data_IF_500365281725
#
_entry.id   IF_500365281725
#
_cell.length_a   1.000
_cell.length_b   1.000
_cell.length_c   1.000
_cell.angle_alpha   90.00
_cell.angle_beta   90.00
_cell.angle_gamma   90.00
#
_symmetry.space_group_name_H-M   'P 1'
#
loop_
_entity.id
_entity.type
_entity.pdbx_description
1 polymer ?
#
# COMPACT_ATOMS: atom_id res chain seq x y z
N UNK A 1 32.61 6.41 -0.06
CA UNK A 1 32.40 6.80 0.98
C UNK A 1 31.88 5.12 1.32
N UNK A 2 32.03 4.90 2.70
CA UNK A 2 31.98 3.73 3.05
C UNK A 2 30.87 3.13 2.76
N UNK A 3 30.67 1.92 2.49
CA UNK A 3 30.06 1.09 1.84
C UNK A 3 28.67 0.90 3.32
N UNK A 4 27.34 1.34 3.37
CA UNK A 4 26.65 1.38 4.18
C UNK A 4 26.44 -0.37 4.37
N UNK A 5 27.09 -0.61 5.53
CA UNK A 5 26.58 -2.04 5.35
C UNK A 5 24.99 -2.09 6.21
N UNK A 6 24.23 -3.81 6.10
CA UNK A 6 22.74 -3.60 6.74
C UNK A 6 22.81 -3.65 8.19
N UNK A 7 23.92 -3.80 8.73
CA UNK A 7 24.07 -3.34 10.22
C UNK A 7 24.12 -1.96 10.49
N UNK A 8 24.95 -1.16 9.91
CA UNK A 8 24.73 0.26 10.30
C UNK A 8 23.10 0.75 9.65
N UNK A 9 22.72 0.31 8.74
CA UNK A 9 21.12 1.01 8.66
C UNK A 9 20.29 -0.07 9.33
N UNK A 10 20.48 -0.66 9.79
CA UNK A 10 19.26 -1.67 11.12
C UNK A 10 19.75 -0.82 12.32
N UNK A 11 20.49 -0.65 12.93
CA UNK A 11 21.32 0.40 13.59
C UNK A 11 20.47 1.41 13.31
N UNK A 12 20.71 2.40 13.02
CA UNK A 12 19.93 4.05 12.41
C UNK A 12 18.51 3.35 12.33
N UNK A 13 18.02 2.55 11.75
CA UNK A 13 16.38 2.32 11.99
C UNK A 13 15.81 2.04 13.43
N UNK A 14 16.36 1.28 13.96
CA UNK A 14 16.24 0.85 15.83
C UNK A 14 16.30 2.10 16.62
N UNK A 15 16.89 3.54 16.20
CA UNK A 15 16.80 4.19 16.66
C UNK A 15 15.35 5.25 16.13
N UNK A 16 14.91 4.68 15.20
CA UNK A 16 13.73 5.84 15.04
C UNK A 16 12.48 4.61 15.20
N UNK A 17 12.65 3.83 15.62
CA UNK A 17 11.77 2.45 16.20
C UNK A 17 11.22 2.90 16.86
N UNK A 18 12.24 3.69 18.03
CA UNK A 18 11.48 4.22 19.67
C UNK A 18 10.39 4.96 19.38
N UNK A 19 10.27 5.71 18.43
CA UNK A 19 9.79 7.06 17.64
C UNK A 19 8.35 6.93 17.19
N UNK A 20 8.02 5.59 16.97
CA UNK A 20 6.62 4.96 16.50
C UNK A 20 5.69 4.88 17.45
N UNK A 21 4.63 5.67 17.22
CA UNK A 21 3.44 5.58 17.48
C UNK A 21 2.49 3.70 18.33
N UNK A 22 2.84 3.66 19.06
CA UNK A 22 2.37 2.46 20.09
C UNK A 22 0.65 2.57 19.67
N UNK A 23 0.46 0.98 20.13
CA UNK A 23 -1.39 0.78 20.12
C UNK A 23 -2.04 1.65 21.22
N UNK A 24 -1.28 1.68 22.21
CA UNK A 24 -1.47 2.81 23.47
C UNK A 24 -1.67 4.45 22.79
N UNK A 25 -0.85 5.10 22.38
CA UNK A 25 -1.19 6.36 21.69
C UNK A 25 -2.22 6.62 21.29
N UNK A 26 -2.24 5.66 20.30
CA UNK A 26 -3.33 5.66 19.32
C UNK A 26 -4.81 5.37 19.50
N UNK A 27 -4.70 4.53 20.50
CA UNK A 27 -6.00 4.53 21.27
C UNK A 27 -6.30 6.16 21.73
N UNK A 28 -5.50 5.77 22.80
CA UNK A 28 -5.21 7.65 23.40
C UNK A 28 -6.34 8.85 22.60
N UNK A 29 -5.60 8.58 21.30
CA UNK A 29 -5.58 10.13 20.32
C UNK A 29 -7.32 9.74 19.67
N UNK A 30 -7.36 8.76 19.33
CA UNK A 30 -9.14 8.01 19.16
C UNK A 30 -10.14 8.44 20.19
N UNK A 31 -9.83 8.62 21.27
CA UNK A 31 -10.84 9.02 22.35
C UNK A 31 -10.60 10.29 22.58
N UNK A 32 -9.53 11.11 21.75
CA UNK A 32 -9.46 12.61 22.62
C UNK A 32 -10.45 12.99 21.55
N UNK A 33 -10.65 15.03 21.82
CA UNK A 33 -10.81 15.84 20.66
C UNK A 33 -10.08 15.79 19.88
N UNK A 34 -10.53 16.40 18.56
CA UNK A 34 -9.43 16.71 17.43
C UNK A 34 -8.36 17.88 17.98
N UNK A 35 -8.00 18.73 18.40
CA UNK A 35 -7.26 19.16 18.91
C UNK A 35 -6.42 18.70 19.69
N UNK A 36 -7.22 17.61 20.68
CA UNK A 36 -6.11 17.31 21.80
C UNK A 36 -5.39 16.02 20.97
N UNK A 37 -6.07 15.08 20.25
CA UNK A 37 -5.74 14.20 19.03
C UNK A 37 -4.40 14.77 18.24
N UNK A 38 -4.27 16.03 17.53
CA UNK A 38 -2.93 16.84 17.19
C UNK A 38 -2.09 16.91 18.32
N UNK A 39 -2.37 17.53 19.31
CA UNK A 39 -1.65 17.73 20.42
C UNK A 39 -0.49 16.95 20.83
N UNK A 40 -1.44 15.57 21.16
CA UNK A 40 -1.03 14.47 21.38
C UNK A 40 0.24 14.08 20.09
N UNK A 41 -0.29 13.93 18.83
CA UNK A 41 0.19 13.59 17.60
C UNK A 41 2.24 14.27 17.66
N UNK A 42 1.97 15.80 18.20
CA UNK A 42 2.96 16.53 18.27
C UNK A 42 3.75 16.57 18.88
N UNK A 43 3.08 16.11 20.36
CA UNK A 43 3.91 16.02 21.62
C UNK A 43 4.73 14.30 21.85
N UNK A 44 4.45 13.73 20.57
CA UNK A 44 5.47 12.38 20.15
C UNK A 44 6.55 12.92 19.17
N UNK A 45 6.61 14.34 18.78
CA UNK A 45 7.60 14.42 17.97
C UNK A 45 7.17 14.10 16.14
N UNK A 46 6.26 13.82 16.03
CA UNK A 46 5.58 13.24 14.96
C UNK A 46 5.24 14.58 13.47
N UNK A 47 5.96 14.37 12.63
CA UNK A 47 6.38 15.73 11.65
C UNK A 47 6.81 16.75 12.19
N UNK A 48 7.18 17.70 11.54
CA UNK A 48 7.33 18.99 11.68
C UNK A 48 6.63 20.08 11.40
N UNK A 49 5.89 20.56 12.37
CA UNK A 49 5.34 22.01 12.54
C UNK A 49 4.63 21.99 14.14
N UNK A 50 5.57 22.53 14.79
CA UNK A 50 5.24 22.87 16.50
C UNK A 50 3.38 23.87 16.39
N UNK A 51 3.45 24.44 15.40
CA UNK A 51 2.34 25.41 15.52
C UNK A 51 1.29 25.19 14.47
N UNK A 52 1.13 23.65 14.15
CA UNK A 52 0.17 23.08 13.49
C UNK A 52 -1.08 23.25 14.09
N UNK A 53 -2.29 23.50 13.23
CA UNK A 53 -3.42 23.46 13.20
C UNK A 53 -4.15 21.66 12.92
N UNK A 54 -5.99 21.55 12.88
CA UNK A 54 -5.75 20.25 12.87
C UNK A 54 -5.95 20.49 11.18
N UNK A 55 -6.19 22.02 10.45
CA UNK A 55 -6.04 21.94 9.35
C UNK A 55 -5.01 21.33 8.10
N UNK A 56 -3.78 21.10 9.18
CA UNK A 56 -2.88 21.04 8.88
C UNK A 56 -1.92 19.68 8.96
N UNK A 57 -2.79 18.81 9.76
CA UNK A 57 -2.69 17.56 9.62
C UNK A 57 -2.42 16.48 8.49
N UNK A 58 -2.78 16.75 7.62
CA UNK A 58 -2.03 16.28 6.01
C UNK A 58 -0.52 16.58 6.05
N UNK A 59 0.29 17.54 6.15
CA UNK A 59 1.10 18.53 6.13
C UNK A 59 2.12 17.86 6.99
N UNK A 60 1.41 17.92 8.13
CA UNK A 60 2.37 16.99 9.16
C UNK A 60 2.64 15.84 8.76
N UNK A 61 1.64 14.80 8.44
CA UNK A 61 1.66 13.41 8.20
C UNK A 61 2.81 13.48 6.81
N UNK A 62 2.42 14.32 5.96
CA UNK A 62 3.13 13.98 4.48
C UNK A 62 4.83 14.42 5.10
N UNK A 63 4.82 15.47 5.67
CA UNK A 63 6.75 15.87 6.39
C UNK A 63 6.73 14.30 6.89
N UNK A 64 6.22 13.83 7.79
CA UNK A 64 7.05 12.78 8.41
C UNK A 64 7.01 11.36 7.81
N UNK A 65 5.88 11.23 6.13
CA UNK A 65 6.69 10.45 5.64
C UNK A 65 7.78 10.41 4.89
N UNK A 66 7.83 12.02 4.54
CA UNK A 66 8.84 12.36 3.90
C UNK A 66 10.07 12.53 4.41
N UNK A 67 10.21 12.75 5.53
CA UNK A 67 11.78 12.59 6.55
C UNK A 67 11.79 10.52 6.38
N UNK A 68 10.72 9.99 6.98
CA UNK A 68 10.87 8.38 6.37
C UNK A 68 11.50 7.85 5.39
N UNK A 69 10.79 8.68 3.98
CA UNK A 69 11.83 7.95 2.81
C UNK A 69 13.02 8.43 2.22
N UNK A 70 13.58 9.85 3.03
CA UNK A 70 14.39 10.33 2.96
C UNK A 70 15.91 9.68 3.77
N UNK A 71 15.36 8.99 4.79
CA UNK A 71 16.59 8.07 6.11
C UNK A 71 16.16 6.87 5.07
N UNK A 72 14.78 6.19 4.96
CA UNK A 72 14.98 4.70 4.43
C UNK A 72 16.08 4.71 3.01
N UNK A 73 16.15 6.05 2.29
CA UNK A 73 17.06 5.91 1.43
C UNK A 73 18.49 6.18 1.61
N UNK A 74 18.54 6.77 2.59
CA UNK A 74 19.77 7.25 3.18
C UNK A 74 20.68 5.76 4.06
N UNK A 75 19.92 5.57 4.45
CA UNK A 75 20.15 4.51 5.41
C UNK A 75 20.60 2.26 4.51
N UNK A 76 19.59 2.84 3.28
CA UNK A 76 19.69 1.31 2.67
C UNK A 76 20.66 0.96 2.00
N UNK A 77 21.69 -0.09 1.88
CA UNK A 77 22.51 -1.05 1.45
C UNK A 77 22.73 -1.30 -0.32
N UNK A 78 21.43 -1.70 -0.08
CA UNK A 78 20.97 -2.10 -1.70
C UNK A 78 19.50 -1.57 -1.89
N UNK A 79 19.45 -0.93 -2.56
CA UNK A 79 18.00 -0.19 -2.85
C UNK A 79 17.27 -1.24 -3.75
N UNK A 80 17.67 -2.31 -3.96
CA UNK A 80 16.56 -3.11 -4.84
C UNK A 80 15.39 -3.56 -4.21
N UNK A 81 15.69 -3.78 -3.25
CA UNK A 81 14.25 -4.64 -1.87
C UNK A 81 13.95 -3.46 -1.77
N UNK A 82 14.10 -2.43 -1.17
CA UNK A 82 13.33 -1.01 -0.41
C UNK A 82 12.93 -0.38 -1.99
N UNK A 83 13.05 -0.27 -3.39
CA UNK A 83 12.96 0.60 -4.21
C UNK A 83 11.29 -0.15 -4.75
N UNK A 84 11.16 -1.69 -4.74
CA UNK A 84 10.41 -2.52 -4.60
C UNK A 84 8.86 -1.84 -3.84
N UNK A 85 9.41 -1.63 -2.71
CA UNK A 85 8.13 -1.12 -1.90
C UNK A 85 7.63 0.20 -2.24
N UNK A 86 9.11 0.78 -2.45
CA UNK A 86 8.59 2.47 -2.94
C UNK A 86 8.10 2.56 -4.41
N UNK A 87 8.21 1.91 -5.12
CA UNK A 87 7.57 2.10 -6.75
C UNK A 87 6.38 2.07 -6.48
N UNK A 88 5.78 1.52 -5.66
CA UNK A 88 4.14 1.61 -6.02
C UNK A 88 3.31 3.02 -5.76
N UNK A 89 4.35 3.91 -5.12
CA UNK A 89 4.16 5.44 -5.38
C UNK A 89 4.35 5.93 -6.82
N UNK A 90 5.48 5.27 -7.40
CA UNK A 90 5.78 5.53 -9.02
C UNK A 90 4.59 5.27 -9.83
N UNK A 91 4.13 3.59 -9.54
CA UNK A 91 3.19 3.16 -10.50
C UNK A 91 1.87 3.48 -10.17
N UNK A 92 1.82 3.99 -8.76
CA UNK A 92 0.72 5.05 -8.64
C UNK A 92 0.12 6.32 -9.43
N UNK A 93 1.51 7.15 -9.37
CA UNK A 93 1.28 8.55 -10.05
C UNK A 93 1.24 8.33 -11.46
N UNK A 94 1.60 7.20 -12.44
CA UNK A 94 2.02 6.55 -13.60
C UNK A 94 0.80 6.53 -13.84
N UNK A 95 0.08 5.62 -13.51
CA UNK A 95 -1.68 5.41 -13.40
C UNK A 95 -2.30 6.93 -13.62
N UNK A 96 -2.13 7.80 -13.03
CA UNK A 96 -3.00 9.08 -12.84
C UNK A 96 -2.17 9.93 -13.64
N UNK A 97 -1.29 9.91 -13.84
CA UNK A 97 -0.42 10.71 -15.41
C UNK A 97 -1.20 10.42 -16.20
N UNK A 98 -0.91 9.20 -16.80
CA UNK A 98 -1.73 8.55 -17.92
C UNK A 98 -3.48 8.69 -18.16
N UNK A 99 -4.04 8.43 -17.02
CA UNK A 99 -5.29 8.51 -16.92
C UNK A 99 -5.82 10.40 -17.63
N UNK A 100 -5.05 11.51 -16.78
CA UNK A 100 -5.17 13.09 -16.73
C UNK A 100 -4.66 12.79 -18.45
N UNK A 101 -4.00 12.78 -19.15
CA UNK A 101 -3.12 12.81 -20.49
C UNK A 101 -4.33 12.24 -21.66
N UNK A 102 -4.48 10.50 -21.38
CA UNK A 102 -5.90 10.62 -21.85
C UNK A 102 -7.28 10.92 -21.80
N UNK A 103 -7.62 11.54 -20.71
CA UNK A 103 -9.10 12.30 -20.93
C UNK A 103 -8.75 13.73 -21.14
N UNK A 104 -7.67 14.25 -21.18
CA UNK A 104 -7.74 15.34 -21.16
C UNK A 104 -7.70 16.28 -19.96
N UNK A 105 -8.20 15.89 -18.73
CA UNK A 105 -8.23 16.28 -17.84
C UNK A 105 -7.05 17.49 -17.27
N UNK A 106 -7.41 18.70 -16.69
CA UNK A 106 -6.36 20.02 -15.93
C UNK A 106 -6.34 19.89 -15.06
N UNK A 107 -7.02 18.81 -14.19
CA UNK A 107 -7.32 18.82 -12.54
C UNK A 107 -5.92 18.26 -12.30
N UNK A 108 -5.12 19.19 -11.03
CA UNK A 108 -4.16 18.99 -10.25
C UNK A 108 -4.09 17.51 -9.84
N UNK A 109 -3.26 16.59 -10.33
CA UNK A 109 -2.81 15.40 -9.66
C UNK A 109 -2.63 15.38 -8.42
N UNK A 110 -3.72 14.86 -7.12
CA UNK A 110 -2.73 14.16 -5.63
C UNK A 110 -1.39 13.52 -6.01
N UNK A 111 -0.51 13.65 -6.05
CA UNK A 111 0.52 12.43 -6.06
C UNK A 111 0.69 11.47 -4.87
N UNK A 112 1.29 10.42 -4.84
CA UNK A 112 1.62 9.88 -3.55
C UNK A 112 3.24 10.04 -3.93
N UNK A 113 3.91 10.13 -2.46
CA UNK A 113 4.86 11.07 -2.18
C UNK A 113 5.93 9.44 -1.88
N UNK A 114 6.96 9.28 -2.07
CA UNK A 114 8.13 7.95 -1.66
C UNK A 114 8.82 7.49 -2.72
N UNK A 115 8.07 7.64 -4.04
CA UNK A 115 8.58 7.22 -5.27
C UNK A 115 10.14 7.47 -5.83
N UNK A 116 10.75 6.17 -6.14
CA UNK A 116 11.78 6.29 -6.76
C UNK A 116 12.10 7.09 -7.68
N UNK A 117 11.24 7.73 -8.58
CA UNK A 117 11.07 8.27 -9.05
C UNK A 117 10.49 10.15 -8.47
N UNK A 118 11.12 11.28 -8.95
CA UNK A 118 10.26 12.34 -8.43
C UNK A 118 8.93 12.53 -9.48
N UNK A 119 8.38 13.39 -8.73
CA UNK A 119 6.43 13.58 -9.36
C UNK A 119 7.11 14.52 -11.29
N UNK A 120 7.79 15.33 -10.73
CA UNK A 120 7.83 16.50 -11.90
C UNK A 120 8.81 14.81 -13.42
N UNK A 121 9.78 15.01 -12.76
CA UNK A 121 10.20 13.21 -13.59
C UNK A 121 9.27 12.26 -14.38
N UNK A 122 8.03 12.12 -13.67
CA UNK A 122 7.43 11.11 -14.63
C UNK A 122 6.37 11.87 -14.81
N UNK A 123 5.91 12.74 -14.27
CA UNK A 123 5.41 13.93 -15.09
C UNK A 123 5.95 14.24 -17.02
N UNK A 124 7.08 14.24 -16.86
CA UNK A 124 8.27 14.75 -18.32
C UNK A 124 8.03 13.63 -18.83
N UNK A 125 8.11 12.56 -18.56
CA UNK A 125 8.17 11.24 -19.12
C UNK A 125 6.54 10.87 -19.76
N UNK A 126 5.58 10.84 -19.03
CA UNK A 126 4.11 10.50 -19.29
C UNK A 126 4.01 12.00 -19.94
N UNK A 127 4.31 13.15 -20.67
CA UNK A 127 4.02 14.56 -21.15
C UNK A 127 4.68 14.06 -22.86
N UNK A 128 5.63 13.64 -22.49
CA UNK A 128 6.69 12.92 -23.91
C UNK A 128 6.35 12.16 -24.43
N UNK A 129 5.91 10.90 -23.91
CA UNK A 129 5.93 9.59 -24.00
C UNK A 129 7.43 9.05 -24.26
N UNK A 130 8.38 9.55 -23.60
CA UNK A 130 9.83 9.07 -23.70
C UNK A 130 9.58 8.61 -22.28
N UNK A 131 9.61 7.06 -22.47
CA UNK A 131 9.72 6.17 -21.09
C UNK A 131 11.38 5.59 -20.44
N UNK A 132 12.17 5.97 -21.49
CA UNK A 132 13.81 5.34 -21.44
C UNK A 132 14.64 5.76 -20.46
N UNK A 133 14.00 6.09 -19.01
CA UNK A 133 14.51 6.75 -17.95
C UNK A 133 14.12 6.10 -16.74
N UNK A 134 13.17 4.85 -17.21
CA UNK A 134 12.49 4.50 -16.33
C UNK A 134 13.40 2.96 -16.81
N UNK A 135 13.30 2.41 -15.19
CA UNK A 135 13.99 0.98 -15.25
C UNK A 135 13.50 0.15 -16.30
N UNK A 136 13.98 -0.97 -17.13
CA UNK A 136 13.64 -1.42 -18.18
C UNK A 136 12.31 -2.42 -18.31
N UNK A 137 12.03 -3.06 -17.37
CA UNK A 137 10.67 -3.39 -17.00
C UNK A 137 9.22 -2.84 -17.00
N UNK A 138 9.59 -1.86 -16.37
CA UNK A 138 8.85 -0.70 -16.10
C UNK A 138 8.57 0.17 -17.80
N UNK A 139 9.26 0.55 -18.37
CA UNK A 139 10.10 1.05 -19.63
C UNK A 139 8.84 0.49 -20.68
N UNK A 140 9.46 -1.04 -20.90
CA UNK A 140 8.37 -1.80 -21.30
C UNK A 140 7.20 -2.04 -21.10
N UNK A 141 6.65 -1.82 -19.86
CA UNK A 141 4.94 -1.78 -19.40
C UNK A 141 4.46 -0.73 -20.28
N UNK A 142 5.36 0.46 -19.71
CA UNK A 142 4.51 1.94 -20.37
C UNK A 142 4.87 2.29 -21.81
N UNK A 143 5.25 1.57 -22.53
CA UNK A 143 5.61 1.78 -24.44
C UNK A 143 4.49 0.28 -24.71
N UNK A 144 4.22 -0.59 -24.08
CA UNK A 144 3.34 -1.57 -24.21
C UNK A 144 1.75 -0.80 -24.25
N UNK A 145 1.62 -0.14 -23.06
CA UNK A 145 0.08 0.59 -22.20
C UNK A 145 0.23 1.49 -23.66
N UNK A 146 1.18 2.25 -24.41
CA UNK A 146 1.17 3.11 -25.47
C UNK A 146 0.57 2.68 -26.46
N UNK A 147 1.24 1.78 -26.99
CA UNK A 147 0.59 0.64 -28.14
C UNK A 147 -0.62 0.32 -28.10
N UNK A 148 -1.31 -0.07 -26.88
CA UNK A 148 -2.56 0.02 -27.10
C UNK A 148 -3.38 1.05 -26.60
N UNK A 149 -3.19 2.29 -26.82
CA UNK A 149 -4.30 3.21 -26.73
C UNK A 149 -4.31 3.39 -28.26
N UNK A 150 -3.76 3.11 -29.39
CA UNK A 150 -3.92 3.39 -30.72
C UNK A 150 -5.15 2.28 -31.10
N UNK A 151 -5.21 1.43 -30.21
CA UNK A 151 -6.64 0.27 -31.08
C UNK A 151 -8.26 1.16 -29.90
N UNK A 152 -7.98 1.27 -28.69
CA UNK A 152 -9.18 1.43 -28.01
C UNK A 152 -8.69 1.78 -26.62
N UNK A 153 -9.03 2.96 -26.24
CA UNK A 153 -8.68 3.67 -24.44
C UNK A 153 -9.71 2.85 -23.50
N UNK A 154 -8.65 2.03 -23.01
CA UNK A 154 -9.62 1.31 -21.45
C UNK A 154 -9.13 1.58 -20.14
N UNK A 155 -9.54 2.61 -19.46
CA UNK A 155 -8.72 3.04 -17.92
C UNK A 155 -8.38 2.18 -17.45
N UNK A 156 -9.44 1.00 -17.13
CA UNK A 156 -9.16 -0.51 -16.35
C UNK A 156 -7.52 -1.48 -16.79
N UNK A 157 -7.57 -0.99 -18.55
CA UNK A 157 -6.63 -2.34 -18.69
C UNK A 157 -4.90 -1.44 -18.30
N UNK A 158 -5.05 0.27 -18.31
CA UNK A 158 -3.97 0.92 -17.95
C UNK A 158 -3.57 0.28 -16.11
N UNK A 159 -4.65 0.37 -15.32
CA UNK A 159 -4.08 -0.15 -14.09
C UNK A 159 -3.98 -1.60 -13.74
N UNK A 160 -4.72 -2.53 -14.83
CA UNK A 160 -4.03 -3.65 -14.34
C UNK A 160 -2.75 -4.32 -14.90
N UNK A 161 -2.87 -3.65 -15.85
CA UNK A 161 -1.33 -3.89 -16.75
C UNK A 161 0.24 -3.24 -16.08
N UNK A 162 -0.07 -2.28 -15.27
CA UNK A 162 0.77 -1.74 -14.07
C UNK A 162 0.94 -2.33 -13.48
N UNK A 163 0.48 -2.99 -12.69
CA UNK A 163 -0.41 -3.41 -11.39
C UNK A 163 0.18 -4.98 -11.49
N UNK A 164 -0.10 -5.65 -12.51
CA UNK A 164 0.45 -6.77 -13.06
C UNK A 164 2.20 -6.64 -13.33
N UNK A 165 2.48 -6.02 -14.32
CA UNK A 165 4.10 -5.97 -14.36
C UNK A 165 5.15 -5.49 -13.29
N UNK A 166 4.37 -4.35 -11.76
CA UNK A 166 5.07 -4.54 -10.82
C UNK A 166 5.34 -5.54 -9.95
N UNK A 167 3.99 -7.00 -9.97
CA UNK A 167 3.62 -7.61 -9.21
C UNK A 167 4.93 -8.91 -9.44
N UNK A 168 5.01 -8.67 -10.90
CA UNK A 168 5.99 -9.46 -11.56
C UNK A 168 7.37 -9.59 -11.36
N UNK A 169 7.17 -7.96 -11.14
CA UNK A 169 8.69 -7.40 -10.92
C UNK A 169 9.14 -7.88 -9.48
N UNK A 170 8.28 -7.31 -8.36
CA UNK A 170 8.22 -7.80 -7.20
C UNK A 170 8.77 -9.44 -6.82
N UNK A 171 7.98 -10.19 -7.17
CA UNK A 171 7.95 -11.14 -7.32
C UNK A 171 9.01 -12.38 -7.77
N UNK A 172 9.96 -11.76 -8.63
CA UNK A 172 11.03 -12.04 -9.74
C UNK A 172 13.07 -11.51 -8.94
N UNK A 173 11.98 -10.53 -7.93
CA UNK A 173 13.40 -9.86 -7.85
C UNK A 173 13.15 -9.73 -6.58
N UNK A 174 12.47 -9.79 -5.86
CA UNK A 174 12.43 -10.03 -4.49
C UNK A 174 13.10 -11.32 -3.75
N UNK A 175 13.60 -11.82 -2.41
CA UNK A 175 13.97 -12.25 -1.73
C UNK A 175 12.76 -13.21 -1.04
N UNK A 176 12.90 -13.83 -0.25
CA UNK A 176 11.74 -14.84 0.00
C UNK A 176 10.69 -14.14 1.00
N UNK A 177 11.34 -12.89 1.94
CA UNK A 177 9.66 -12.05 2.32
C UNK A 177 9.32 -11.29 1.61
N UNK A 178 10.33 -10.50 0.47
CA UNK A 178 9.18 -9.98 -0.32
C UNK A 178 8.25 -10.58 -1.39
N UNK A 179 9.08 -12.14 -1.75
CA UNK A 179 8.22 -13.42 -2.16
C UNK A 179 6.63 -13.30 -1.68
N UNK A 180 6.91 -13.46 -0.65
CA UNK A 180 6.05 -13.79 0.30
C UNK A 180 4.82 -12.81 0.74
N UNK A 181 5.64 -11.63 1.06
CA UNK A 181 4.72 -10.09 0.69
C UNK A 181 3.74 -10.38 -0.46
N UNK A 182 4.22 -10.03 -1.27
CA UNK A 182 3.46 -9.46 -2.71
C UNK A 182 2.70 -10.99 -3.08
N UNK A 183 2.83 -11.91 -2.98
CA UNK A 183 2.16 -13.03 -3.26
C UNK A 183 0.83 -12.89 -2.25
N UNK A 184 0.96 -12.88 -0.86
CA UNK A 184 -0.12 -12.41 -0.05
C UNK A 184 -1.22 -11.53 -0.76
N UNK A 185 -0.32 -10.10 -0.99
CA UNK A 185 -0.91 -8.84 -1.65
C UNK A 185 -1.71 -9.12 -2.70
N UNK A 186 -1.11 -10.16 -3.60
CA UNK A 186 -2.05 -10.34 -4.71
C UNK A 186 -3.18 -11.20 -3.97
N UNK A 187 -3.13 -12.26 -3.17
CA UNK A 187 -4.55 -12.84 -2.86
C UNK A 187 -5.64 -12.38 -2.58
N UNK A 188 -5.04 -11.45 -1.55
CA UNK A 188 -5.89 -10.14 -0.90
C UNK A 188 -6.58 -9.62 -1.78
N UNK A 189 -5.52 -9.02 -2.83
CA UNK A 189 -6.50 -7.81 -4.06
C UNK A 189 -7.42 -8.84 -4.80
N UNK A 190 -6.89 -10.27 -5.12
CA UNK A 190 -7.59 -10.82 -6.15
C UNK A 190 -9.09 -10.94 -5.61
N UNK A 191 -8.85 -11.61 -3.83
CA UNK A 191 -10.40 -12.01 -3.59
C UNK A 191 -10.92 -10.42 -3.42
N UNK A 192 -10.95 -9.70 -2.83
CA UNK A 192 -11.36 -7.93 -2.69
C UNK A 192 -11.72 -7.90 -4.47
N UNK A 193 -11.20 -7.86 -5.46
CA UNK A 193 -11.79 -7.89 -6.74
C UNK A 193 -12.30 -8.82 -6.90
N UNK A 194 -12.91 -10.05 -6.80
CA UNK A 194 -13.91 -10.77 -7.00
C UNK A 194 -15.33 -10.55 -6.58
N UNK A 195 -15.02 -10.18 -4.93
CA UNK A 195 -16.11 -9.68 -4.36
C UNK A 195 -16.66 -8.73 -4.78
N UNK A 196 -16.16 -7.83 -4.85
CA UNK A 196 -16.46 -6.38 -5.91
C UNK A 196 -16.89 -6.56 -7.49
N UNK A 197 -16.49 -7.73 -8.47
CA UNK A 197 -17.50 -7.77 -9.35
C UNK A 197 -18.62 -8.38 -8.82
N UNK A 198 -18.67 -9.44 -7.72
CA UNK A 198 -20.41 -9.98 -7.71
C UNK A 198 -20.59 -9.01 -6.93
N UNK A 199 -20.55 -8.31 -6.42
CA UNK A 199 -21.48 -6.93 -5.98
C UNK A 199 -21.81 -6.20 -6.79
N UNK A 200 -21.54 -6.39 -8.44
CA UNK A 200 -21.70 -5.50 -9.45
C UNK A 200 -22.22 -5.96 -10.24
N UNK A 201 -22.21 -7.44 -9.82
CA UNK A 201 -23.51 -8.76 -10.47
C UNK A 201 -22.53 -8.76 -11.98
N UNK A 202 -20.90 -9.18 -11.38
CA UNK A 202 -20.26 -9.46 -13.04
C UNK A 202 -19.48 -10.77 -12.26
N UNK A 203 -19.47 -11.35 -13.56
CA UNK A 203 -19.38 -12.92 -13.77
C UNK A 203 -17.64 -13.30 -13.29
N UNK A 204 -17.12 -14.04 -13.65
CA UNK A 204 -15.80 -14.84 -13.27
C UNK A 204 -15.32 -14.84 -14.70
N UNK A 205 -16.10 -14.23 -16.23
CA UNK A 205 -15.66 -14.09 -17.53
C UNK A 205 -14.95 -12.26 -17.46
N UNK A 206 -15.25 -11.63 -16.25
CA UNK A 206 -14.47 -10.04 -15.65
C UNK A 206 -13.43 -10.19 -14.95
N UNK A 207 -13.36 -11.67 -14.40
CA UNK A 207 -12.18 -11.62 -13.19
C UNK A 207 -10.65 -11.83 -14.09
N UNK A 208 -10.90 -12.34 -15.49
CA UNK A 208 -9.76 -12.62 -16.37
C UNK A 208 -8.85 -11.10 -16.53
N UNK A 209 -9.78 -9.90 -16.61
CA UNK A 209 -9.57 -8.52 -16.82
C UNK A 209 -8.61 -7.48 -15.45
N UNK A 210 -9.08 -8.59 -14.40
CA UNK A 210 -8.19 -7.46 -12.75
C UNK A 210 -7.74 -8.71 -12.26
N UNK A 211 -7.34 -9.80 -12.90
CA UNK A 211 -6.37 -10.48 -11.86
C UNK A 211 -5.15 -11.00 -11.81
N UNK A 212 -4.53 -10.87 -10.90
CA UNK A 212 -2.94 -10.34 -10.47
C UNK A 212 -2.49 -11.30 -10.45
N UNK A 213 -1.58 -12.15 -10.93
CA UNK A 213 -0.75 -13.44 -10.53
C UNK A 213 0.17 -13.31 -9.67
N UNK A 214 0.13 -14.95 -9.64
CA UNK A 214 2.03 -15.15 -8.69
C UNK A 214 1.23 -15.50 -6.83
N UNK A 215 0.07 -15.07 -6.90
CA UNK A 215 -0.74 -15.15 -5.46
C UNK A 215 -0.48 -16.83 -5.34
N UNK A 216 -0.91 -17.29 -4.26
CA UNK A 216 -1.47 -19.00 -3.82
C UNK A 216 -2.54 -19.16 -4.26
N UNK A 217 -3.66 -18.12 -4.83
CA UNK A 217 -5.09 -18.39 -5.33
C UNK A 217 -5.03 -18.28 -6.48
N UNK A 218 -4.97 -19.39 -7.18
CA UNK A 218 -5.07 -19.29 -8.22
C UNK A 218 -6.17 -18.83 -9.46
N UNK A 219 -6.22 -18.47 -10.28
CA UNK A 219 -7.38 -18.10 -11.55
C UNK A 219 -8.30 -18.88 -11.58
N UNK A 220 -8.58 -20.15 -11.35
CA UNK A 220 -9.40 -21.24 -11.47
C UNK A 220 -10.07 -21.40 -10.44
N UNK A 221 -8.93 -21.42 -8.97
CA UNK A 221 -9.37 -21.48 -8.05
C UNK A 221 -10.84 -20.29 -7.74
N UNK A 222 -10.30 -18.98 -8.14
CA UNK A 222 -10.89 -17.94 -7.67
C UNK A 222 -11.76 -17.95 -8.65
N UNK A 223 -11.89 -17.93 -10.18
CA UNK A 223 -12.95 -18.27 -10.77
C UNK A 223 -14.21 -19.27 -10.43
N UNK A 224 -13.81 -20.23 -10.02
CA UNK A 224 -14.75 -21.62 -9.46
C UNK A 224 -15.81 -20.67 -8.23
N UNK A 225 -14.92 -20.21 -7.12
CA UNK A 225 -15.36 -19.53 -5.98
C UNK A 225 -16.37 -18.07 -6.75
N UNK A 226 -16.41 -17.81 -8.13
CA UNK A 226 -17.09 -16.48 -7.84
C UNK A 226 -18.37 -17.49 -8.09
N UNK A 227 -18.71 -18.61 -8.19
CA UNK A 227 -19.93 -19.02 -9.14
C UNK A 227 -20.88 -19.73 -6.97
N UNK A 228 -19.83 -20.11 -6.63
CA UNK A 228 -20.91 -20.29 -5.16
C UNK A 228 -21.48 -19.40 -4.26
N UNK A 229 -22.33 -19.60 -3.76
CA UNK A 229 -22.79 -18.83 -2.60
C UNK A 229 -21.74 -18.12 -1.78
N UNK A 230 -21.83 -16.70 -1.41
CA UNK A 230 -20.88 -15.81 -0.38
C UNK A 230 -20.66 -16.57 0.41
N UNK A 231 -21.10 -16.80 1.43
CA UNK A 231 -21.25 -17.80 2.93
C UNK A 231 -20.00 -19.12 2.65
N UNK A 232 -20.10 -19.76 1.09
CA UNK A 232 -19.09 -21.14 0.70
C UNK A 232 -18.03 -20.08 0.22
N UNK A 233 -18.00 -18.73 -0.22
CA UNK A 233 -16.45 -18.27 -1.01
C UNK A 233 -15.11 -18.21 -0.16
N UNK A 234 -15.44 -18.24 1.46
CA UNK A 234 -14.32 -17.85 2.06
C UNK A 234 -13.45 -19.56 1.87
N UNK A 235 -14.56 -19.99 2.23
CA UNK A 235 -13.95 -21.80 1.89
C UNK A 235 -12.91 -22.40 0.50
N UNK A 236 -14.25 -21.70 -0.46
CA UNK A 236 -13.39 -21.74 -1.69
C UNK A 236 -12.67 -21.44 -2.00
N UNK A 237 -11.93 -20.16 -1.57
CA UNK A 237 -10.22 -19.43 -1.80
C UNK A 237 -9.70 -19.43 -0.48
N UNK A 238 -10.27 -20.83 -0.18
CA UNK A 238 -9.04 -21.23 1.02
C UNK A 238 -7.40 -21.61 0.73
N UNK A 239 -6.66 -20.76 0.55
CA UNK A 239 -5.61 -21.29 -0.49
C UNK A 239 -4.41 -20.85 0.00
N UNK A 240 -3.49 -21.37 0.49
CA UNK A 240 -1.84 -21.12 1.09
C UNK A 240 -1.74 -20.24 2.36
N UNK A 241 -0.83 -19.28 2.98
CA UNK A 241 -0.28 -19.00 4.03
C UNK A 241 -1.53 -18.39 4.57
N UNK A 242 -2.12 -17.01 3.73
CA UNK A 242 -3.20 -16.00 4.11
C UNK A 242 -4.34 -16.54 4.16
N UNK A 243 -4.82 -17.68 3.81
CA UNK A 243 -6.16 -18.38 3.85
C UNK A 243 -6.91 -18.34 5.20
N UNK A 244 -6.20 -18.00 6.66
CA UNK A 244 -6.58 -18.09 7.62
C UNK A 244 -7.44 -16.68 7.61
N UNK A 245 -6.26 -15.58 7.61
CA UNK A 245 -6.82 -14.11 7.24
C UNK A 245 -7.69 -13.93 6.35
N UNK A 246 -7.37 -14.13 5.00
CA UNK A 246 -8.68 -13.90 4.49
C UNK A 246 -10.23 -14.29 4.94
N UNK A 247 -10.00 -15.74 5.18
CA UNK A 247 -11.20 -16.27 6.05
C UNK A 247 -11.73 -15.14 7.32
N UNK A 248 -11.00 -14.67 8.11
CA UNK A 248 -11.48 -13.90 8.67
C UNK A 248 -11.86 -11.92 8.30
N UNK A 249 -11.18 -11.88 7.17
CA UNK A 249 -11.66 -10.79 6.52
C UNK A 249 -13.14 -10.63 6.24
N UNK A 250 -13.05 -11.85 5.41
CA UNK A 250 -14.23 -12.44 4.63
C UNK A 250 -15.96 -12.47 5.84
N UNK A 251 -15.49 -13.11 6.45
CA UNK A 251 -16.39 -13.38 7.96
C UNK A 251 -16.75 -12.29 8.26
N UNK A 252 -15.38 -11.04 8.54
CA UNK A 252 -16.31 -9.78 9.08
C UNK A 252 -17.13 -8.93 8.05
N UNK A 253 -16.28 -9.17 6.89
CA UNK A 253 -17.11 -8.34 6.12
C UNK A 253 -18.61 -8.63 6.12
N UNK A 254 -19.35 -10.17 6.06
CA UNK A 254 -20.25 -10.73 5.65
C UNK A 254 -21.21 -10.42 6.93
N UNK A 255 -20.63 -10.07 8.33
CA UNK A 255 -20.89 -9.63 9.71
C UNK A 255 -21.39 -8.03 9.81
N UNK A 256 -20.54 -7.32 8.84
CA UNK A 256 -20.61 -5.68 8.79
C UNK A 256 -21.74 -5.32 7.63
N UNK A 257 -21.38 -6.60 6.50
CA UNK A 257 -21.48 -5.98 4.89
C UNK A 257 -20.24 -5.04 4.49
N UNK A 258 -19.52 -4.50 5.44
CA UNK A 258 -18.54 -3.97 4.43
C UNK A 258 -17.20 -4.61 4.27
N UNK A 259 -17.07 -3.86 3.16
CA UNK A 259 -16.06 -4.81 2.04
C UNK A 259 -14.68 -3.91 3.21
N UNK A 260 -14.52 -2.85 3.37
CA UNK A 260 -13.87 -2.26 4.11
C UNK A 260 -12.79 -3.18 5.47
N UNK A 261 -13.73 -4.28 5.88
CA UNK A 261 -13.14 -5.37 6.98
C UNK A 261 -12.55 -5.92 6.43
N UNK A 262 -12.32 -6.67 4.99
CA UNK A 262 -11.38 -7.45 4.47
C UNK A 262 -9.70 -6.76 4.02
N UNK A 263 -10.11 -5.18 3.20
CA UNK A 263 -8.85 -4.58 3.26
C UNK A 263 -8.13 -4.28 4.53
N UNK A 264 -9.12 -3.91 5.70
CA UNK A 264 -8.24 -4.09 6.93
C UNK A 264 -6.91 -5.67 7.29
N UNK A 265 -8.36 -6.67 7.22
CA UNK A 265 -7.36 -7.74 7.68
C UNK A 265 -6.35 -7.80 6.66
N UNK A 266 -6.67 -7.47 5.23
CA UNK A 266 -5.01 -7.86 4.41
C UNK A 266 -3.74 -6.81 5.31
N UNK A 267 -4.13 -5.40 5.31
CA UNK A 267 -2.97 -4.76 5.97
C UNK A 267 -2.97 -4.91 7.00
N UNK A 268 -3.33 -5.68 8.02
CA UNK A 268 -3.09 -6.50 9.22
C UNK A 268 -2.23 -7.46 8.78
N UNK A 269 -2.26 -8.71 8.23
CA UNK A 269 -1.49 -9.72 7.98
C UNK A 269 -0.27 -9.13 7.16
N UNK A 270 -0.37 -7.97 6.16
CA UNK A 270 0.81 -7.43 5.37
C UNK A 270 2.07 -6.80 7.10
N UNK A 271 1.72 -6.28 7.60
CA UNK A 271 2.35 -5.72 8.59
C UNK A 271 2.90 -6.47 9.81
N UNK A 272 2.19 -7.76 10.00
CA UNK A 272 2.60 -8.62 11.35
C UNK A 272 3.77 -9.47 10.24
N UNK A 273 3.54 -10.11 8.98
CA UNK A 273 4.43 -10.25 8.30
C UNK A 273 5.72 -9.48 7.87
N UNK A 274 6.13 -8.44 7.56
CA UNK A 274 6.55 -7.29 7.82
C UNK A 274 7.37 -7.85 9.66
N UNK A 275 6.60 -7.42 10.19
CA UNK A 275 7.29 -7.46 11.80
C UNK A 275 8.03 -8.70 11.84
N UNK A 276 7.84 -10.10 11.44
CA UNK A 276 8.46 -10.97 12.05
C UNK A 276 10.33 -11.01 11.43
N UNK A 277 10.83 -10.41 10.76
CA UNK A 277 11.94 -10.02 10.43
C UNK A 277 12.62 -9.06 11.30
N UNK A 278 12.02 -7.96 12.18
CA UNK A 278 12.34 -6.98 13.07
C UNK A 278 13.80 -7.19 14.05
N UNK A 279 13.76 -8.52 14.12
CA UNK A 279 14.80 -9.11 15.25
C UNK A 279 16.45 -9.28 14.31
N UNK A 280 16.06 -9.09 13.24
CA UNK A 280 17.71 -9.65 12.38
C UNK A 280 18.81 -8.17 12.26
N UNK A 281 19.77 -8.33 12.02
CA UNK A 281 20.69 -6.67 11.84
C UNK A 281 21.56 -7.17 11.49
N UNK A 282 21.48 -8.14 10.33
CA UNK A 282 22.66 -7.78 8.95
C UNK A 282 21.45 -8.31 7.67
N UNK A 283 20.32 -8.13 7.70
CA UNK A 283 19.25 -8.17 6.63
C UNK A 283 18.55 -6.63 6.37
N UNK A 284 18.44 -6.61 5.34
CA UNK A 284 17.25 -5.54 5.08
C UNK A 284 15.96 -5.35 5.73
N UNK A 285 15.33 -6.39 5.70
CA UNK A 285 13.92 -7.05 6.53
C UNK A 285 13.47 -5.78 7.50
N UNK A 286 14.44 -5.27 8.48
CA UNK A 286 13.89 -4.03 9.56
C UNK A 286 13.91 -2.94 9.14
N UNK A 287 14.55 -2.64 7.69
CA UNK A 287 14.36 -1.51 7.39
C UNK A 287 12.85 -1.41 6.23
N UNK A 288 12.91 -2.10 5.96
CA UNK A 288 11.46 -1.77 5.14
C UNK A 288 10.30 -2.79 5.96
N UNK A 289 10.57 -3.09 6.99
CA UNK A 289 9.74 -3.29 8.34
C UNK A 289 9.44 -1.79 8.96
N UNK A 290 10.18 -1.27 9.01
CA UNK A 290 10.19 0.32 9.76
C UNK A 290 9.31 1.15 8.57
N UNK A 291 9.76 1.14 7.32
CA UNK A 291 9.16 1.62 6.30
C UNK A 291 7.56 1.52 6.01
N UNK A 292 7.26 0.31 6.44
CA UNK A 292 5.89 -0.28 6.11
C UNK A 292 4.92 0.22 7.63
N UNK A 293 5.82 0.26 8.12
CA UNK A 293 5.18 0.13 10.38
C UNK A 293 4.77 2.00 9.81
N UNK A 294 5.75 2.89 9.03
CA UNK A 294 5.50 4.28 9.48
C UNK A 294 4.40 4.40 8.21
N UNK A 295 4.29 4.62 6.71
CA UNK A 295 3.15 3.99 6.47
C UNK A 295 1.76 3.47 6.71
N UNK A 296 1.67 2.92 7.52
CA UNK A 296 0.91 1.70 8.12
C UNK A 296 0.10 2.97 8.85
N UNK A 297 1.22 3.13 10.20
CA UNK A 297 1.01 4.93 11.20
C UNK A 297 0.18 5.93 11.04
N UNK A 298 0.98 5.95 9.69
CA UNK A 298 0.10 7.62 8.57
C UNK A 298 -1.06 7.55 8.44
N UNK A 299 -1.56 6.20 7.90
CA UNK A 299 -3.06 5.72 7.78
C UNK A 299 -3.62 5.87 8.83
N UNK A 300 -3.39 5.40 10.13
CA UNK A 300 -4.28 5.21 11.09
C UNK A 300 -4.20 6.62 11.60
N UNK A 301 -3.18 7.37 11.72
CA UNK A 301 -3.25 8.53 12.13
C UNK A 301 -4.45 10.00 11.62
N UNK A 302 -4.30 9.50 10.13
CA UNK A 302 -4.99 10.10 9.12
C UNK A 302 -6.47 9.64 9.58
N UNK A 303 -6.82 8.51 9.47
CA UNK A 303 -8.25 8.20 9.92
C UNK A 303 -8.86 8.72 11.13
N UNK A 304 -8.03 9.06 12.01
CA UNK A 304 -8.57 9.16 13.42
C UNK A 304 -8.60 11.06 13.60
N UNK A 305 -7.09 11.55 12.73
CA UNK A 305 -7.54 13.07 12.71
C UNK A 305 -8.50 13.34 11.48
N UNK A 306 -9.21 12.86 10.39
CA UNK A 306 -10.09 13.05 9.88
C UNK A 306 -11.77 12.60 10.78
N UNK A 307 -11.59 11.96 11.10
CA UNK A 307 -13.01 11.18 11.66
C UNK A 307 -12.96 12.33 12.83
N UNK A 308 -11.83 12.84 13.55
CA UNK A 308 -12.59 13.83 14.76
C UNK A 308 -12.75 15.17 14.44
N UNK A 309 -12.07 15.52 13.49
CA UNK A 309 -12.61 16.81 12.64
C UNK A 309 -13.97 16.78 11.94
N UNK A 310 -14.09 16.31 11.69
CA UNK A 310 -15.69 15.88 10.89
C UNK A 310 -16.79 15.25 12.19
N UNK A 311 -16.35 15.52 12.93
CA UNK A 311 -17.10 14.95 14.26
C UNK A 311 -17.97 13.33 14.08
N UNK A 312 -17.04 12.47 13.49
CA UNK A 312 -17.49 11.31 13.03
C UNK A 312 -17.53 10.36 14.75
N UNK A 313 -18.43 9.41 14.21
CA UNK A 313 -18.44 8.32 15.75
C UNK A 313 -17.49 7.63 15.97
N UNK A 314 -16.64 7.85 17.09
CA UNK A 314 -15.46 6.91 17.16
C UNK A 314 -15.99 5.30 16.87
N UNK A 315 -16.86 4.85 16.86
CA UNK A 315 -17.10 3.32 16.22
C UNK A 315 -16.73 3.03 15.00
N UNK A 316 -16.72 4.66 14.16
CA UNK A 316 -15.77 4.41 12.89
C UNK A 316 -14.53 4.25 12.82
N UNK A 317 -13.58 4.74 13.89
CA UNK A 317 -12.41 4.61 14.28
C UNK A 317 -11.91 3.17 14.53
N UNK A 318 -12.45 2.73 15.51
CA UNK A 318 -12.33 1.57 16.23
C UNK A 318 -12.77 0.14 15.16
N UNK A 319 -13.40 0.64 14.07
CA UNK A 319 -14.03 -0.80 13.21
C UNK A 319 -12.67 -0.45 12.38
N UNK A 320 -12.24 0.87 12.04
CA UNK A 320 -11.26 0.70 10.84
C UNK A 320 -10.10 1.10 11.36
N UNK A 321 -9.47 1.23 12.63
CA UNK A 321 -8.10 1.19 13.24
C UNK A 321 -7.61 -0.23 12.80
N UNK A 322 -5.95 -0.29 12.08
CA UNK A 322 -5.62 -1.36 11.52
C UNK A 322 -3.99 -1.53 13.05
N UNK A 323 -3.93 -3.41 12.55
CA UNK A 323 -2.85 -3.25 13.52
C UNK A 323 -1.60 -2.73 12.84
N UNK A 324 -0.84 -2.25 14.07
CA UNK A 324 0.84 -1.25 14.23
C UNK A 324 1.60 -2.70 13.86
N UNK A 325 3.00 -1.98 13.93
CA UNK A 325 3.81 -2.61 13.62
C UNK A 325 4.54 -3.19 15.16
N UNK A 326 4.40 -4.59 15.10
CA UNK A 326 5.02 -4.46 17.13
C UNK A 326 5.57 -6.24 16.91
#
# INVERSE_FOLDING_TARGET
MPQQSALFGVARIRVHEKKLINKEKLARMAEASAQEALRLLLDSGYGTMPEATIEDSEEIIASALSQTYSLVREVTPNSLLTDIFLMKADIHNLKLLLKLRLTGSTEEPAFMSGGVYSTEALSQMVASSDYSALADWLCAAMESLEQSFVSHINPVKISVQLDNAYMEYALKNGNSFVVEYFKAQADFNNVLAALRLRAMNQGADKLKEVFIPGGDITFLTLSCAMEVPVEAFAKAVSTGPASRSIQLGIDAMLRTGRISSLERERDNYLIVLAGRNKGEIDTIAPIIGFLLAREQEARSIRLILTAKRNNLPDSIISERLRELYG
#
